data_IF_971087871333
#
_entry.id   IF_971087871333
#
_cell.length_a   1.000
_cell.length_b   1.000
_cell.length_c   1.000
_cell.angle_alpha   90.00
_cell.angle_beta   90.00
_cell.angle_gamma   90.00
#
_symmetry.space_group_name_H-M   'P 1'
#
loop_
_entity.id
_entity.type
_entity.pdbx_description
1 polymer ?
#
# COMPACT_ATOMS: atom_id res chain seq x y z
N UNK A 1 54.96 47.18 -27.65
CA UNK A 1 55.92 48.20 -27.06
C UNK A 1 55.49 49.48 -25.79
N UNK A 2 55.81 48.94 -24.44
CA UNK A 2 55.99 49.38 -23.17
C UNK A 2 55.12 48.56 -22.27
N UNK A 3 55.56 48.23 -21.14
CA UNK A 3 56.78 48.29 -20.20
C UNK A 3 56.45 47.15 -19.33
N UNK A 4 57.78 47.02 -18.90
CA UNK A 4 58.43 46.02 -18.00
C UNK A 4 57.99 47.14 -16.50
N UNK A 5 57.53 46.28 -15.28
CA UNK A 5 57.86 46.53 -14.48
C UNK A 5 57.79 45.66 -13.32
N UNK A 6 58.60 44.96 -13.07
CA UNK A 6 59.16 43.90 -11.37
C UNK A 6 58.88 44.78 -10.75
N UNK A 7 58.51 44.44 -9.12
CA UNK A 7 58.91 44.47 -8.13
C UNK A 7 58.39 43.69 -7.52
N UNK A 8 59.46 42.86 -6.78
CA UNK A 8 59.64 41.40 -5.88
C UNK A 8 59.07 41.75 -4.25
N UNK A 9 59.29 40.89 -3.11
CA UNK A 9 58.24 40.49 -2.61
C UNK A 9 58.78 40.64 -0.89
N UNK A 10 58.05 40.35 0.03
CA UNK A 10 57.99 40.49 1.77
C UNK A 10 57.41 41.19 2.46
N UNK A 11 57.18 40.82 4.05
CA UNK A 11 57.13 39.78 4.11
C UNK A 11 56.05 39.82 5.51
N UNK A 12 55.57 38.37 6.07
CA UNK A 12 54.54 37.76 7.06
C UNK A 12 54.78 39.00 8.72
N UNK A 13 53.71 38.36 9.54
CA UNK A 13 53.53 38.60 10.58
C UNK A 13 51.89 38.66 11.29
N UNK A 14 51.05 37.86 11.67
CA UNK A 14 51.14 38.22 13.07
C UNK A 14 49.93 36.56 12.86
N UNK A 15 49.80 35.70 13.55
CA UNK A 15 50.19 34.92 15.24
C UNK A 15 48.89 35.05 15.51
N UNK A 16 48.26 33.82 16.11
CA UNK A 16 48.17 33.26 17.60
C UNK A 16 46.75 33.17 17.72
N UNK A 17 46.03 32.23 18.14
CA UNK A 17 46.15 30.98 18.44
C UNK A 17 44.65 30.63 18.93
N UNK A 18 44.69 29.47 19.72
CA UNK A 18 43.19 28.89 19.44
C UNK A 18 42.03 28.68 20.97
N UNK A 19 41.53 27.84 20.80
CA UNK A 19 40.33 27.25 21.89
C UNK A 19 39.94 28.39 22.89
N UNK A 20 38.55 28.88 23.37
CA UNK A 20 38.16 29.56 24.28
C UNK A 20 36.48 28.64 24.41
N UNK A 21 35.98 29.12 25.91
CA UNK A 21 35.42 28.23 26.51
C UNK A 21 33.91 27.98 26.30
N UNK A 22 33.74 26.17 25.99
CA UNK A 22 32.39 25.38 25.73
C UNK A 22 31.77 25.94 26.93
N UNK A 23 30.45 26.91 27.11
CA UNK A 23 29.77 26.99 28.35
C UNK A 23 28.67 25.55 28.17
N UNK A 24 29.36 25.27 29.09
CA UNK A 24 28.12 23.60 29.87
C UNK A 24 27.33 24.40 30.83
N UNK A 25 26.16 24.65 30.02
CA UNK A 25 24.75 25.03 30.18
C UNK A 25 24.27 23.29 31.23
N UNK A 26 24.65 24.20 32.79
CA UNK A 26 23.93 22.81 33.44
C UNK A 26 22.73 23.05 33.27
N UNK A 27 22.25 21.89 32.78
CA UNK A 27 20.68 21.39 33.16
C UNK A 27 20.14 21.31 34.66
N UNK A 28 19.63 22.18 34.97
CA UNK A 28 19.08 22.27 36.47
C UNK A 28 17.93 21.52 36.42
N UNK A 29 18.13 20.33 37.13
CA UNK A 29 17.13 19.16 37.35
C UNK A 29 15.68 19.97 37.91
N UNK A 30 14.58 19.63 36.81
CA UNK A 30 13.54 20.01 37.52
C UNK A 30 13.02 19.12 38.27
N UNK A 31 12.42 19.44 39.41
CA UNK A 31 11.67 18.48 40.39
C UNK A 31 10.47 18.06 39.77
N UNK A 32 10.13 16.47 40.11
CA UNK A 32 9.71 15.65 39.26
C UNK A 32 8.09 16.02 39.62
N UNK A 33 6.88 16.39 39.18
CA UNK A 33 5.70 16.27 39.29
C UNK A 33 5.24 15.30 39.80
N UNK A 34 4.55 15.61 40.80
CA UNK A 34 4.23 14.09 41.43
C UNK A 34 3.01 13.91 40.35
N UNK A 35 2.89 12.74 39.98
CA UNK A 35 1.70 12.25 38.92
C UNK A 35 0.17 12.55 39.76
N UNK A 36 -0.77 12.94 39.11
CA UNK A 36 -1.99 13.31 39.41
C UNK A 36 -3.00 12.16 39.50
N UNK A 37 -4.18 12.24 40.88
CA UNK A 37 -4.90 10.79 40.82
C UNK A 37 -5.32 10.41 39.69
N UNK A 38 -5.22 10.95 38.70
CA UNK A 38 -6.67 10.23 37.49
C UNK A 38 -5.52 9.23 36.97
N UNK A 39 -4.17 9.37 37.04
CA UNK A 39 -3.44 7.89 36.25
C UNK A 39 -3.38 6.78 36.69
N UNK A 40 -3.91 6.23 37.38
CA UNK A 40 -3.76 5.02 37.94
C UNK A 40 -4.17 3.90 37.07
N UNK A 41 -3.14 2.99 36.81
CA UNK A 41 -3.78 1.94 35.22
C UNK A 41 -4.73 1.10 36.09
N UNK A 42 -6.02 1.49 35.41
CA UNK A 42 -7.30 0.40 35.95
C UNK A 42 -6.89 -1.05 35.98
N UNK A 43 -6.30 -2.11 37.32
CA UNK A 43 -6.16 -3.12 37.53
C UNK A 43 -6.78 -4.46 36.17
N UNK A 44 -6.00 -5.03 35.30
CA UNK A 44 -6.18 -5.57 34.35
C UNK A 44 -6.85 -7.26 35.44
N UNK A 45 -8.11 -7.53 35.61
CA UNK A 45 -9.10 -8.75 36.42
C UNK A 45 -8.07 -9.98 35.18
N UNK A 46 -8.06 -10.68 36.27
CA UNK A 46 -7.26 -12.04 35.43
C UNK A 46 -8.20 -12.77 34.18
N UNK A 47 -8.15 -12.95 33.18
CA UNK A 47 -8.73 -13.14 32.41
C UNK A 47 -9.22 -14.64 32.90
N UNK A 48 -10.57 -15.66 32.93
CA UNK A 48 -10.51 -16.80 33.41
C UNK A 48 -10.11 -17.53 31.87
N UNK A 49 -9.17 -18.22 32.38
CA UNK A 49 -8.79 -19.47 31.61
C UNK A 49 -9.86 -20.40 31.38
N UNK A 50 -10.45 -20.67 29.69
CA UNK A 50 -11.21 -21.31 29.25
C UNK A 50 -11.28 -23.02 29.36
N UNK A 51 -12.39 -23.46 30.01
CA UNK A 51 -12.08 -24.61 30.10
C UNK A 51 -12.03 -25.67 29.44
N UNK A 52 -11.55 -26.43 29.25
CA UNK A 52 -10.70 -27.28 28.67
C UNK A 52 -12.08 -28.23 27.84
N UNK A 53 -12.85 -28.03 26.76
CA UNK A 53 -13.49 -28.65 26.19
C UNK A 53 -13.28 -29.91 25.28
N UNK A 54 -13.17 -31.03 26.55
CA UNK A 54 -13.07 -32.72 25.41
C UNK A 54 -13.77 -32.50 24.54
N UNK A 55 -12.44 -32.41 23.47
CA UNK A 55 -12.90 -33.03 22.02
C UNK A 55 -13.05 -34.46 22.02
N UNK A 56 -14.62 -34.60 21.56
CA UNK A 56 -14.84 -36.18 21.99
C UNK A 56 -14.47 -36.65 20.00
N UNK A 57 -13.40 -37.93 19.89
CA UNK A 57 -13.02 -38.31 18.59
C UNK A 57 -14.66 -38.99 17.91
N UNK A 58 -14.98 -38.18 16.87
CA UNK A 58 -15.88 -38.58 16.41
C UNK A 58 -15.60 -40.28 15.22
N UNK A 59 -16.50 -41.47 15.37
CA UNK A 59 -16.29 -42.50 15.12
C UNK A 59 -16.70 -42.38 13.58
N UNK A 60 -15.43 -43.30 13.12
CA UNK A 60 -14.81 -42.95 11.49
C UNK A 60 -16.21 -43.83 10.52
N UNK A 61 -16.58 -42.95 9.67
CA UNK A 61 -17.78 -42.96 8.64
C UNK A 61 -17.30 -44.57 8.23
N UNK A 62 -17.65 -45.71 8.18
CA UNK A 62 -17.57 -46.89 7.78
C UNK A 62 -17.11 -46.61 6.27
N UNK A 63 -16.41 -46.59 4.91
CA UNK A 63 -16.82 -46.52 3.75
C UNK A 63 -17.18 -48.22 3.09
N UNK A 64 -18.55 -48.06 3.12
CA UNK A 64 -19.10 -49.88 2.52
C UNK A 64 -18.16 -49.90 0.77
N UNK A 65 -17.69 -50.83 1.13
CA UNK A 65 -17.13 -51.54 -0.30
C UNK A 65 -17.98 -52.19 -1.13
N UNK A 66 -18.52 -51.25 -2.25
CA UNK A 66 -19.61 -51.75 -3.22
C UNK A 66 -18.77 -52.56 -4.09
N UNK A 67 -18.52 -54.22 -3.31
CA UNK A 67 -18.31 -55.46 -4.70
C UNK A 67 -19.15 -55.09 -5.66
N UNK A 68 -18.34 -54.48 -6.62
CA UNK A 68 -18.87 -55.01 -8.33
C UNK A 68 -18.88 -56.36 -8.19
N UNK A 69 -20.63 -56.87 -8.91
CA UNK A 69 -20.83 -58.32 -9.46
C UNK A 69 -20.55 -57.73 -10.88
N UNK A 70 -19.16 -58.53 -11.26
CA UNK A 70 -19.24 -58.88 -12.83
C UNK A 70 -21.03 -60.07 -13.08
N UNK A 71 -21.95 -59.15 -13.62
CA UNK A 71 -22.87 -59.96 -14.15
C UNK A 71 -23.16 -60.17 -15.33
N UNK A 72 -23.13 -60.83 -16.41
CA UNK A 72 -23.08 -61.35 -17.22
C UNK A 72 -24.52 -61.80 -17.93
N UNK A 73 -25.36 -61.25 -18.95
CA UNK A 73 -26.39 -61.89 -18.98
C UNK A 73 -27.06 -61.12 -20.63
N UNK A 74 -27.62 -61.96 -20.85
CA UNK A 74 -27.69 -62.18 -22.82
C UNK A 74 -28.80 -61.41 -23.43
N UNK A 75 -28.83 -60.90 -24.67
CA UNK A 75 -29.40 -61.05 -25.56
C UNK A 75 -31.05 -61.27 -25.83
N UNK A 76 -31.81 -60.34 -26.09
CA UNK A 76 -33.51 -60.64 -26.50
C UNK A 76 -34.20 -59.21 -27.26
N UNK A 77 -34.64 -59.35 -28.64
CA UNK A 77 -35.06 -58.29 -29.29
C UNK A 77 -36.15 -57.70 -29.63
N UNK A 78 -36.28 -56.63 -29.52
CA UNK A 78 -37.46 -56.23 -30.70
C UNK A 78 -37.73 -54.70 -30.91
N UNK A 79 -37.61 -54.23 -32.49
CA UNK A 79 -36.84 -53.02 -33.12
C UNK A 79 -38.60 -52.60 -34.01
N UNK A 80 -39.20 -51.46 -33.09
CA UNK A 80 -40.25 -50.38 -34.43
C UNK A 80 -41.17 -49.47 -33.98
N UNK A 81 -40.11 -47.90 -33.61
CA UNK A 81 -41.22 -46.94 -33.81
C UNK A 81 -40.39 -45.70 -34.14
N UNK A 82 -40.86 -45.17 -35.75
CA UNK A 82 -39.73 -43.65 -36.34
C UNK A 82 -40.57 -42.89 -35.57
N UNK A 83 -39.16 -42.45 -35.34
CA UNK A 83 -39.05 -40.26 -34.82
C UNK A 83 -39.31 -40.37 -33.53
N UNK A 84 -38.14 -39.71 -33.12
CA UNK A 84 -37.13 -39.05 -32.70
C UNK A 84 -35.59 -39.23 -32.15
N UNK A 85 -35.05 -39.33 -33.41
CA UNK A 85 -33.04 -39.29 -32.62
C UNK A 85 -32.85 -37.91 -32.48
N UNK A 86 -33.26 -37.86 -31.28
CA UNK A 86 -31.95 -37.02 -30.40
C UNK A 86 -30.75 -37.62 -30.26
N UNK A 87 -29.59 -37.11 -31.22
CA UNK A 87 -28.45 -36.97 -30.66
C UNK A 87 -28.10 -36.63 -29.29
N UNK A 88 -27.99 -37.05 -28.14
CA UNK A 88 -28.06 -36.40 -26.98
C UNK A 88 -26.32 -36.41 -26.61
N UNK A 89 -25.66 -35.21 -26.39
CA UNK A 89 -24.07 -35.30 -26.28
C UNK A 89 -24.20 -34.75 -24.87
N UNK A 90 -23.34 -35.32 -24.61
CA UNK A 90 -22.97 -34.76 -23.04
C UNK A 90 -22.02 -34.21 -22.74
N UNK A 91 -22.41 -32.59 -22.02
CA UNK A 91 -21.14 -31.60 -22.46
C UNK A 91 -20.43 -31.88 -20.57
N UNK A 92 -18.88 -32.31 -20.41
CA UNK A 92 -18.18 -31.85 -19.55
C UNK A 92 -18.26 -30.39 -18.53
N UNK A 93 -18.95 -30.01 -18.23
CA UNK A 93 -18.87 -28.89 -17.59
C UNK A 93 -17.55 -29.01 -16.02
N UNK A 94 -16.96 -29.40 -15.82
CA UNK A 94 -16.38 -29.48 -14.86
C UNK A 94 -14.95 -28.85 -15.41
N UNK A 95 -14.34 -28.63 -16.42
CA UNK A 95 -13.33 -27.19 -16.75
C UNK A 95 -13.94 -25.74 -16.48
N UNK A 96 -15.52 -25.95 -17.26
CA UNK A 96 -15.93 -24.57 -16.64
C UNK A 96 -15.66 -24.23 -15.27
N UNK A 97 -15.97 -25.23 -14.64
CA UNK A 97 -16.23 -24.94 -13.21
C UNK A 97 -14.94 -24.39 -12.28
N UNK A 98 -13.80 -24.85 -13.18
CA UNK A 98 -12.81 -24.62 -12.77
C UNK A 98 -11.69 -23.72 -13.12
N UNK A 99 -12.43 -23.12 -14.01
CA UNK A 99 -12.00 -21.84 -14.91
C UNK A 99 -12.78 -20.84 -13.61
N UNK A 100 -14.29 -21.15 -13.84
CA UNK A 100 -14.83 -19.87 -13.09
C UNK A 100 -14.11 -19.55 -11.45
N UNK A 101 -13.80 -20.69 -10.91
CA UNK A 101 -13.33 -20.38 -9.54
C UNK A 101 -11.59 -20.09 -9.76
N UNK A 102 -10.98 -20.62 -10.67
CA UNK A 102 -10.08 -19.64 -10.84
C UNK A 102 -9.68 -18.12 -11.12
N UNK A 103 -10.59 -17.92 -11.90
CA UNK A 103 -11.37 -15.83 -12.04
C UNK A 103 -11.50 -15.42 -11.27
N UNK A 104 -12.10 -15.93 -10.09
CA UNK A 104 -13.17 -15.58 -9.03
C UNK A 104 -11.31 -15.54 -8.18
N UNK A 105 -10.78 -16.17 -7.98
CA UNK A 105 -9.29 -15.97 -6.93
C UNK A 105 -8.71 -15.12 -7.56
N UNK A 106 -7.98 -14.92 -9.16
CA UNK A 106 -7.81 -13.74 -9.99
C UNK A 106 -8.18 -12.33 -9.62
N UNK A 107 -9.67 -12.34 -9.48
CA UNK A 107 -9.76 -11.03 -9.52
C UNK A 107 -10.15 -10.49 -7.68
N UNK A 108 -9.91 -11.42 -7.28
CA UNK A 108 -9.13 -11.26 -5.28
C UNK A 108 -7.85 -11.05 -5.62
N UNK A 109 -6.90 -10.98 -6.34
CA UNK A 109 -5.74 -10.94 -5.84
C UNK A 109 -5.39 -10.18 -6.68
N UNK A 110 -5.78 -9.46 -7.60
CA UNK A 110 -5.81 -8.37 -8.39
C UNK A 110 -6.86 -6.78 -7.64
N UNK A 111 -7.69 -7.18 -7.37
CA UNK A 111 -8.07 -6.17 -6.60
C UNK A 111 -7.33 -6.01 -4.99
N UNK A 112 -6.54 -6.63 -4.66
CA UNK A 112 -5.40 -6.49 -3.65
C UNK A 112 -4.13 -5.97 -4.29
N UNK A 113 -4.29 -6.26 -5.57
CA UNK A 113 -3.11 -5.39 -5.78
C UNK A 113 -3.11 -3.74 -6.47
N UNK A 114 -3.93 -3.63 -6.76
CA UNK A 114 -4.83 -2.38 -7.02
C UNK A 114 -4.50 -1.43 -6.22
N UNK A 115 -5.12 -2.21 -4.58
CA UNK A 115 -5.40 -0.94 -3.73
C UNK A 115 -3.99 -1.01 -3.13
N UNK A 116 -2.82 -1.99 -2.87
CA UNK A 116 -1.40 -1.46 -2.99
C UNK A 116 -0.86 -0.66 -3.78
N UNK A 117 -0.98 -0.40 -5.15
CA UNK A 117 -0.67 -0.11 -5.99
C UNK A 117 -1.30 1.58 -6.06
N UNK A 118 -2.42 1.83 -5.83
CA UNK A 118 -3.29 3.16 -5.12
C UNK A 118 -2.27 3.41 -3.51
N UNK A 119 -2.08 3.14 -2.70
CA UNK A 119 -1.40 3.36 -1.66
C UNK A 119 -0.39 3.98 -1.35
N UNK A 120 0.13 2.65 -2.53
CA UNK A 120 2.39 3.10 -2.65
C UNK A 120 1.97 4.50 -3.78
N UNK A 121 1.03 5.00 -4.32
CA UNK A 121 1.23 5.93 -5.92
C UNK A 121 0.71 7.28 -4.58
N UNK A 122 -0.09 7.19 -4.28
CA UNK A 122 -0.94 7.94 -3.07
C UNK A 122 0.41 8.80 -1.72
N UNK A 123 1.35 7.60 -1.52
CA UNK A 123 2.26 8.11 -0.35
C UNK A 123 3.20 8.69 -1.44
N UNK A 124 3.64 8.61 -2.60
CA UNK A 124 4.50 8.77 -3.36
C UNK A 124 4.27 10.31 -3.86
N UNK A 125 3.03 10.33 -4.04
CA UNK A 125 2.47 11.54 -4.52
C UNK A 125 2.99 12.19 -3.49
N UNK A 126 2.04 11.97 -2.14
CA UNK A 126 2.28 12.80 -0.77
C UNK A 126 3.72 13.09 -0.56
N UNK A 127 5.03 12.28 -0.51
CA UNK A 127 5.96 12.36 -0.46
C UNK A 127 6.85 13.70 -1.23
N UNK A 128 6.40 13.65 -2.66
CA UNK A 128 7.19 14.02 -4.26
C UNK A 128 6.35 16.02 -3.76
N UNK A 129 4.91 16.03 -2.99
CA UNK A 129 4.06 17.32 -3.08
C UNK A 129 4.86 18.02 -2.01
N UNK A 130 5.72 16.78 -0.58
CA UNK A 130 5.96 17.65 0.45
C UNK A 130 7.81 18.08 0.11
N UNK A 131 8.37 17.51 -1.46
CA UNK A 131 10.20 17.70 -1.46
C UNK A 131 9.35 19.38 -2.65
N UNK A 132 8.45 19.49 -3.27
CA UNK A 132 8.31 20.19 -4.11
C UNK A 132 7.56 22.02 -3.08
N UNK A 133 6.93 21.18 -2.61
CA UNK A 133 6.62 22.49 -1.82
C UNK A 133 7.47 23.44 -1.31
N UNK A 134 7.28 24.79 -1.24
CA UNK A 134 7.87 25.69 -1.04
C UNK A 134 8.18 26.18 0.65
N UNK A 135 9.09 26.51 1.28
CA UNK A 135 9.42 26.42 2.84
C UNK A 135 9.98 27.74 2.97
N UNK A 136 8.41 28.08 3.59
CA UNK A 136 8.87 29.10 4.67
C UNK A 136 8.83 28.72 5.84
N UNK A 137 7.87 28.77 6.63
CA UNK A 137 7.63 28.29 8.27
C UNK A 137 7.73 27.05 8.34
N UNK A 138 7.08 26.31 6.62
CA UNK A 138 7.08 24.70 6.80
C UNK A 138 5.79 23.99 7.04
N UNK A 139 4.52 25.07 7.14
CA UNK A 139 3.63 24.87 7.77
C UNK A 139 2.43 24.01 6.68
N UNK A 140 2.88 24.61 5.40
CA UNK A 140 2.12 24.35 4.13
C UNK A 140 2.40 22.66 3.28
N UNK A 141 3.79 22.66 3.93
CA UNK A 141 4.36 21.25 3.72
C UNK A 141 4.16 19.62 4.53
N UNK A 142 3.95 20.44 5.84
CA UNK A 142 3.53 19.89 6.98
C UNK A 142 1.89 19.49 6.50
N UNK A 143 1.18 20.14 6.49
CA UNK A 143 -0.20 20.14 6.02
C UNK A 143 -0.85 19.44 4.87
N UNK A 144 0.22 18.56 4.14
CA UNK A 144 0.04 17.84 3.04
C UNK A 144 -0.42 16.53 3.54
N UNK A 145 -1.21 15.07 2.94
CA UNK A 145 -1.45 14.48 3.51
C UNK A 145 -2.33 13.68 2.56
N UNK A 146 -2.26 12.50 2.72
CA UNK A 146 -3.03 11.60 1.93
C UNK A 146 -4.07 10.84 2.72
N UNK A 147 -5.05 10.63 2.43
CA UNK A 147 -6.33 9.66 2.68
C UNK A 147 -7.07 8.96 1.47
N UNK A 148 -6.92 7.54 2.36
CA UNK A 148 -7.37 6.39 1.27
C UNK A 148 -8.84 6.15 1.57
N UNK A 149 -9.50 6.70 0.26
CA UNK A 149 -11.16 6.13 0.93
C UNK A 149 -11.37 5.21 -0.21
N UNK A 150 -12.78 4.80 -0.33
CA UNK A 150 -13.38 4.01 -1.34
C UNK A 150 -12.86 2.35 -1.09
N UNK A 151 -12.67 1.95 0.37
CA UNK A 151 -12.23 0.62 0.33
C UNK A 151 -11.18 0.33 0.18
N UNK A 152 -9.65 1.01 0.25
CA UNK A 152 -8.99 0.77 -0.88
C UNK A 152 -8.88 1.72 -2.32
N UNK A 153 -9.69 1.89 -2.70
CA UNK A 153 -9.77 1.68 -4.31
C UNK A 153 -9.49 3.42 -5.16
N UNK A 154 -9.52 4.09 -3.65
CA UNK A 154 -9.51 5.74 -4.16
C UNK A 154 -8.52 6.36 -3.37
N UNK A 155 -7.51 7.46 -3.52
CA UNK A 155 -6.82 8.28 -2.46
C UNK A 155 -7.09 9.68 -2.95
N UNK A 156 -7.82 10.87 -1.75
CA UNK A 156 -7.35 11.87 -1.74
C UNK A 156 -5.76 12.42 -1.23
N UNK A 157 -5.49 13.32 -1.88
CA UNK A 157 -3.88 14.09 -1.19
C UNK A 157 -4.40 15.41 -1.72
N UNK A 158 -3.54 15.97 -0.18
CA UNK A 158 -3.10 17.45 -0.76
C UNK A 158 -3.47 18.01 0.72
N UNK A 159 -2.81 19.49 0.76
CA UNK A 159 -2.85 20.21 1.76
C UNK A 159 -4.07 20.62 2.60
N UNK A 160 -3.63 20.87 3.77
CA UNK A 160 -5.43 21.62 4.72
C UNK A 160 -5.53 22.83 4.59
N UNK A 161 -4.25 23.18 4.32
CA UNK A 161 -3.94 24.96 4.53
C UNK A 161 -4.91 25.87 3.33
N UNK A 162 -5.33 26.71 3.50
CA UNK A 162 -6.50 27.57 2.99
C UNK A 162 -5.86 28.06 1.72
N UNK A 163 -4.24 28.70 1.95
CA UNK A 163 -3.95 29.12 0.94
C UNK A 163 -3.09 28.57 0.11
N UNK A 164 -3.28 27.17 0.18
CA UNK A 164 -2.02 26.05 -0.62
C UNK A 164 -2.60 26.40 -2.09
N UNK A 165 -4.21 26.67 -2.67
CA UNK A 165 -4.57 26.63 -3.84
C UNK A 165 -3.38 28.17 -4.44
N UNK A 166 -3.67 29.25 -3.63
CA UNK A 166 -2.78 30.56 -4.20
C UNK A 166 -1.51 29.74 -4.31
N UNK A 167 -0.38 29.20 -4.13
CA UNK A 167 0.62 28.43 -4.26
C UNK A 167 0.60 27.77 -5.23
N UNK A 168 -0.11 26.96 -5.68
CA UNK A 168 0.00 26.14 -6.76
C UNK A 168 -0.28 26.86 -8.10
N UNK A 169 -1.06 27.77 -8.24
CA UNK A 169 -1.89 28.24 -8.91
C UNK A 169 -1.58 29.86 -8.76
N UNK A 170 -0.68 30.53 -7.92
CA UNK A 170 -0.36 31.46 -8.10
C UNK A 170 -1.71 32.92 -7.87
N UNK A 171 -1.22 33.99 -7.98
CA UNK A 171 -2.24 35.27 -7.61
C UNK A 171 -1.98 36.43 -8.44
N UNK A 172 -2.79 37.55 -8.75
CA UNK A 172 -2.35 38.35 -9.66
C UNK A 172 -1.13 39.36 -9.23
N UNK A 173 -0.49 39.07 -7.91
CA UNK A 173 0.43 39.56 -7.35
C UNK A 173 1.60 38.87 -6.90
N UNK A 174 1.41 37.52 -7.01
CA UNK A 174 2.26 36.13 -6.75
C UNK A 174 2.58 35.24 -8.04
N UNK A 175 3.72 34.97 -8.53
CA UNK A 175 3.60 33.60 -9.20
C UNK A 175 3.57 32.84 -8.72
N UNK A 176 3.40 31.36 -9.51
CA UNK A 176 2.87 30.15 -9.27
C UNK A 176 3.93 29.18 -8.60
N UNK A 177 3.98 28.36 -7.68
CA UNK A 177 4.83 27.99 -7.27
C UNK A 177 3.79 25.99 -6.83
N UNK A 178 3.92 25.36 -8.54
CA UNK A 178 3.22 24.30 -8.19
C UNK A 178 4.16 23.23 -7.40
N UNK A 179 3.17 22.25 -6.79
CA UNK A 179 3.88 21.13 -5.85
C UNK A 179 3.14 20.09 -6.10
N UNK A 180 2.05 20.29 -5.99
CA UNK A 180 0.86 18.84 -6.42
C UNK A 180 0.74 18.26 -7.60
N UNK A 181 0.29 19.66 -8.71
CA UNK A 181 0.71 18.87 -10.16
C UNK A 181 2.16 18.26 -10.33
N UNK A 182 3.24 18.75 -10.28
CA UNK A 182 4.90 18.10 -11.00
C UNK A 182 4.50 16.95 -9.65
N UNK A 183 4.29 16.91 -8.41
CA UNK A 183 4.22 15.35 -7.95
C UNK A 183 3.32 14.43 -8.20
N UNK A 184 1.97 14.58 -8.97
CA UNK A 184 1.37 13.61 -9.90
C UNK A 184 1.70 13.39 -11.03
N UNK A 185 2.79 14.59 -11.90
CA UNK A 185 3.15 13.79 -13.39
C UNK A 185 4.25 13.05 -12.97
N UNK A 186 5.17 13.44 -12.16
CA UNK A 186 6.26 12.20 -11.39
C UNK A 186 5.63 10.87 -11.35
N UNK A 187 4.47 10.66 -10.17
CA UNK A 187 4.16 9.26 -9.58
C UNK A 187 3.23 8.44 -10.85
N UNK A 188 2.74 9.17 -12.06
CA UNK A 188 1.82 8.59 -12.87
C UNK A 188 2.47 7.53 -13.44
N UNK A 189 3.27 7.67 -13.92
CA UNK A 189 4.16 6.47 -15.06
C UNK A 189 4.56 5.46 -14.36
N UNK A 190 5.03 5.56 -12.72
CA UNK A 190 4.68 3.94 -11.82
C UNK A 190 3.37 3.62 -11.97
N UNK A 191 2.63 3.96 -11.64
CA UNK A 191 1.40 4.11 -11.13
C UNK A 191 0.34 3.07 -12.49
N UNK A 192 1.15 3.88 -13.52
CA UNK A 192 0.30 3.12 -14.74
C UNK A 192 0.87 1.67 -15.30
N UNK A 193 2.41 1.52 -14.51
CA UNK A 193 3.14 0.69 -15.08
C UNK A 193 2.11 -0.46 -14.15
N UNK A 194 2.55 -0.18 -12.56
CA UNK A 194 2.10 -1.31 -11.93
C UNK A 194 0.19 -1.61 -12.31
N UNK A 195 -0.79 -0.40 -13.14
CA UNK A 195 -2.09 -1.41 -13.32
C UNK A 195 -1.73 -1.99 -14.71
N UNK A 196 -0.92 -1.85 -15.36
CA UNK A 196 -0.75 -2.78 -16.97
C UNK A 196 -0.32 -4.32 -15.96
N UNK A 197 0.70 -4.09 -15.42
CA UNK A 197 0.80 -5.22 -14.84
C UNK A 197 0.16 -6.40 -13.70
N UNK A 198 -0.30 -5.46 -13.35
CA UNK A 198 -1.79 -6.28 -12.27
C UNK A 198 -2.91 -6.52 -13.84
N UNK A 199 -2.87 -6.02 -14.79
CA UNK A 199 -4.14 -6.72 -15.59
C UNK A 199 -3.45 -7.58 -16.60
N UNK A 200 -1.88 -7.49 -16.71
CA UNK A 200 -1.04 -8.33 -17.09
C UNK A 200 -1.51 -10.17 -16.34
N UNK A 201 -0.96 -10.14 -15.16
CA UNK A 201 -1.05 -11.10 -14.33
C UNK A 201 -2.18 -11.64 -13.84
N UNK A 202 -3.68 -11.01 -14.03
CA UNK A 202 -4.84 -11.59 -14.09
C UNK A 202 -4.86 -12.67 -14.90
N UNK A 203 -4.66 -12.50 -16.48
CA UNK A 203 -5.24 -12.80 -17.65
C UNK A 203 -4.47 -13.93 -17.81
N UNK A 204 -2.84 -14.22 -17.39
CA UNK A 204 -1.82 -15.23 -17.84
C UNK A 204 -2.25 -16.20 -16.74
N UNK A 205 -3.32 -16.19 -16.11
CA UNK A 205 -3.42 -17.48 -15.27
C UNK A 205 -4.44 -18.62 -15.41
#
# INVERSE_FOLDING_TARGET
MGHSRRRHPRPATTAINPAGPRHRISRRAHPRRRPHPQDQPRRRHPRRRPRHRHLQPRPAQHGHLVRRRRGTSRLGYHQKGPRDTHMAFTVDTSQLNRLAANLGKAGIRGTRKAQQAIRKTAFDIESKAKQFAPVDTGALRASIGSTITGGGMSAVIGPTVAYAPYQEWGTSRMEAHPFMGPAVDAAEPGFVAAMEQIAAGVLDE
#
